data_IF_000451644887
#
_entry.id   IF_000451644887
#
_cell.length_a   1.000
_cell.length_b   1.000
_cell.length_c   1.000
_cell.angle_alpha   90.00
_cell.angle_beta   90.00
_cell.angle_gamma   90.00
#
_symmetry.space_group_name_H-M   'P 1'
#
loop_
_entity.id
_entity.type
_entity.pdbx_description
1 polymer ?
#
# COMPACT_ATOMS: atom_id res chain seq x y z
N UNK A 1 23.35 -1.30 -16.88
CA UNK A 1 22.18 -2.06 -15.71
C UNK A 1 22.44 -3.66 -15.92
N UNK A 2 22.59 -4.60 -15.78
CA UNK A 2 22.93 -5.83 -15.85
C UNK A 2 21.64 -6.47 -14.97
N UNK A 3 20.80 -7.78 -15.89
CA UNK A 3 19.85 -8.47 -15.11
C UNK A 3 19.98 -8.83 -13.98
N UNK A 4 21.12 -9.01 -13.61
CA UNK A 4 21.44 -9.48 -11.86
C UNK A 4 20.78 -8.33 -11.11
N UNK A 5 21.19 -7.26 -11.56
CA UNK A 5 21.33 -6.29 -10.76
C UNK A 5 19.62 -6.56 -10.65
N UNK A 6 19.25 -5.57 -11.43
CA UNK A 6 17.07 -6.00 -11.57
C UNK A 6 16.93 -7.59 -10.98
N UNK A 7 17.31 -8.16 -10.81
CA UNK A 7 17.17 -9.37 -10.10
C UNK A 7 17.38 -9.79 -8.56
N UNK A 8 18.58 -8.68 -8.64
CA UNK A 8 18.85 -8.56 -6.64
C UNK A 8 17.43 -7.55 -5.99
N UNK A 9 17.25 -6.50 -6.90
CA UNK A 9 16.46 -5.05 -6.48
C UNK A 9 15.09 -6.01 -6.31
N UNK A 10 14.84 -6.90 -7.23
CA UNK A 10 13.30 -7.72 -7.43
C UNK A 10 13.04 -8.79 -5.85
N UNK A 11 14.03 -9.20 -5.20
CA UNK A 11 14.42 -10.30 -4.55
C UNK A 11 14.33 -9.18 -3.24
N UNK A 12 14.73 -8.09 -2.77
CA UNK A 12 14.83 -6.97 -1.75
C UNK A 12 13.47 -6.30 -1.90
N UNK A 13 12.85 -6.01 -2.88
CA UNK A 13 11.42 -5.37 -2.78
C UNK A 13 10.21 -6.38 -2.30
N UNK A 14 10.55 -7.93 -2.73
CA UNK A 14 9.37 -8.83 -2.38
C UNK A 14 9.67 -8.85 -1.09
N UNK A 15 11.21 -8.84 0.02
CA UNK A 15 10.90 -9.21 0.95
C UNK A 15 10.47 -7.57 1.86
N UNK A 16 10.74 -6.54 1.26
CA UNK A 16 10.09 -5.87 2.16
C UNK A 16 8.16 -5.36 1.86
N UNK A 17 7.85 -5.67 0.83
CA UNK A 17 6.44 -6.55 0.37
C UNK A 17 6.01 -7.51 1.37
N UNK A 18 6.46 -8.01 1.54
CA UNK A 18 6.40 -9.15 2.66
C UNK A 18 6.31 -9.00 4.00
N UNK A 19 7.15 -8.37 4.54
CA UNK A 19 7.47 -7.16 5.89
C UNK A 19 6.40 -6.57 6.23
N UNK A 20 5.99 -5.52 5.23
CA UNK A 20 5.26 -4.64 5.27
C UNK A 20 3.63 -5.47 5.72
N UNK A 21 3.33 -6.19 4.66
CA UNK A 21 2.13 -7.22 4.75
C UNK A 21 1.51 -7.58 6.29
N UNK A 22 3.11 -8.05 6.49
CA UNK A 22 2.64 -8.92 8.31
C UNK A 22 2.58 -7.81 9.04
N UNK A 23 2.86 -6.40 9.21
CA UNK A 23 2.52 -5.13 9.94
C UNK A 23 1.38 -5.49 9.24
N UNK A 24 0.90 -5.40 8.60
CA UNK A 24 -0.40 -4.76 8.18
C UNK A 24 -1.41 -5.98 8.74
N UNK A 25 -1.14 -7.35 8.45
CA UNK A 25 -1.86 -8.50 9.42
C UNK A 25 -2.07 -7.82 10.73
N UNK A 26 -0.71 -7.81 11.12
CA UNK A 26 -0.60 -7.53 12.97
C UNK A 26 -1.20 -6.84 12.95
N UNK A 27 -1.79 -5.35 12.53
CA UNK A 27 -2.50 -4.17 12.53
C UNK A 27 -3.74 -4.81 12.90
N UNK A 28 -4.06 -5.12 11.76
CA UNK A 28 -5.88 -5.77 11.46
C UNK A 28 -6.07 -6.78 12.27
N UNK A 29 -5.65 -7.75 13.22
CA UNK A 29 -6.07 -9.13 13.07
C UNK A 29 -5.16 -9.11 14.86
N UNK A 30 -4.25 -8.99 15.03
CA UNK A 30 -3.39 -8.75 16.60
C UNK A 30 -2.89 -8.04 17.44
N UNK A 31 -3.70 -6.54 16.91
CA UNK A 31 -3.05 -5.19 17.30
C UNK A 31 -3.08 -5.35 18.79
N UNK A 32 -3.93 -5.76 19.49
CA UNK A 32 -4.71 -5.66 21.44
C UNK A 32 -3.22 -6.64 21.56
N UNK A 33 -2.64 -7.80 21.36
CA UNK A 33 -1.57 -8.47 21.48
C UNK A 33 -0.02 -8.20 21.47
N UNK A 34 0.02 -7.34 19.77
CA UNK A 34 1.27 -6.87 19.29
C UNK A 34 1.92 -6.05 20.27
N UNK A 35 3.26 -5.84 19.88
CA UNK A 35 4.18 -4.52 20.48
C UNK A 35 3.32 -3.48 19.86
N UNK A 36 2.38 -2.97 18.88
CA UNK A 36 1.99 -1.87 18.85
C UNK A 36 0.69 -1.27 19.20
N UNK A 37 0.67 -1.95 19.84
CA UNK A 37 -0.67 -1.49 21.53
C UNK A 37 0.10 -0.48 22.44
N UNK A 38 1.72 -0.66 22.70
CA UNK A 38 2.13 0.42 23.40
C UNK A 38 2.75 1.67 22.65
N UNK A 39 2.50 1.61 21.43
CA UNK A 39 2.61 2.65 20.34
C UNK A 39 1.27 4.09 20.17
N UNK A 40 1.64 5.15 20.12
CA UNK A 40 0.83 6.33 19.65
C UNK A 40 -0.72 5.80 18.90
N UNK A 41 -1.64 5.39 19.49
CA UNK A 41 -2.69 4.56 19.48
C UNK A 41 -3.03 5.51 17.90
N UNK A 42 -3.46 6.84 18.05
CA UNK A 42 -3.60 7.88 16.89
C UNK A 42 -2.85 7.17 15.66
N UNK A 43 -1.70 6.87 15.58
CA UNK A 43 -1.24 6.27 14.06
C UNK A 43 -1.18 4.85 14.05
N UNK A 44 -1.10 3.59 15.19
CA UNK A 44 -0.99 2.40 15.26
C UNK A 44 -2.37 1.63 15.09
N UNK A 45 -3.51 2.37 15.93
CA UNK A 45 -4.69 1.50 16.38
C UNK A 45 -5.66 1.81 14.83
N UNK A 46 -5.90 0.86 14.17
CA UNK A 46 -7.17 0.81 13.16
C UNK A 46 -8.53 1.19 14.19
N UNK A 47 -8.67 1.19 14.97
CA UNK A 47 -10.22 1.69 15.14
C UNK A 47 -10.36 3.15 15.73
N UNK A 48 -8.68 3.80 15.92
CA UNK A 48 -8.86 5.36 16.18
C UNK A 48 -7.97 5.96 15.48
N UNK A 49 -7.24 5.46 14.48
CA UNK A 49 -6.14 6.07 13.61
C UNK A 49 -7.24 6.63 12.19
N UNK A 50 -8.41 6.12 12.05
CA UNK A 50 -8.73 7.24 10.97
C UNK A 50 -9.34 8.61 11.70
N UNK A 51 -9.16 9.00 12.68
CA UNK A 51 -9.09 10.10 13.01
C UNK A 51 -8.11 11.55 12.62
N UNK A 52 -7.10 10.96 12.16
CA UNK A 52 -5.93 11.49 11.67
C UNK A 52 -6.18 11.98 10.34
N UNK A 53 -7.01 11.50 9.57
CA UNK A 53 -7.93 11.76 8.56
C UNK A 53 -8.63 12.58 8.10
N UNK A 54 -8.90 13.61 9.29
CA UNK A 54 -10.06 14.07 9.35
C UNK A 54 -9.56 15.82 10.83
N UNK A 55 -10.31 17.17 10.07
CA UNK A 55 -9.01 17.98 11.35
C UNK A 55 -10.07 17.79 12.68
N UNK A 56 -8.95 17.67 13.62
CA UNK A 56 -9.46 17.89 14.71
C UNK A 56 -10.10 16.11 14.93
N UNK A 57 -10.02 15.13 14.24
CA UNK A 57 -10.39 14.04 14.14
C UNK A 57 -11.75 13.83 14.06
N UNK A 58 -12.61 14.93 13.38
CA UNK A 58 -14.20 15.10 13.31
C UNK A 58 -14.26 14.75 11.68
N UNK A 59 -14.98 13.83 11.46
CA UNK A 59 -15.05 13.67 9.91
C UNK A 59 -16.39 14.76 9.56
N UNK A 60 -17.01 15.88 9.94
CA UNK A 60 -17.75 16.78 9.90
C UNK A 60 -16.92 18.19 9.44
N UNK A 61 -15.93 18.29 10.05
CA UNK A 61 -15.10 19.19 10.06
C UNK A 61 -13.75 19.09 8.26
N UNK A 62 -14.49 17.76 7.85
CA UNK A 62 -13.42 17.45 6.57
C UNK A 62 -11.78 17.01 6.79
N UNK A 63 -11.82 17.06 5.75
CA UNK A 63 -10.23 16.41 5.44
C UNK A 63 -9.39 17.68 6.30
N UNK A 64 -8.48 16.67 6.75
CA UNK A 64 -7.59 17.47 7.82
C UNK A 64 -5.76 17.94 6.69
N UNK A 65 -5.79 17.72 5.66
CA UNK A 65 -5.38 18.52 4.73
C UNK A 65 -5.76 17.55 3.32
N UNK A 66 -5.27 18.28 2.05
CA UNK A 66 -5.98 17.75 1.04
C UNK A 66 -5.59 16.38 0.55
N UNK A 67 -6.31 15.33 0.45
CA UNK A 67 -5.81 14.24 -0.06
C UNK A 67 -5.72 13.29 1.13
N UNK A 68 -6.06 13.57 2.41
CA UNK A 68 -6.10 12.73 3.90
C UNK A 68 -6.76 11.87 3.57
N UNK A 69 -8.02 11.99 3.28
CA UNK A 69 -9.36 10.91 3.39
C UNK A 69 -9.36 10.27 1.79
N UNK A 70 -8.10 10.27 0.70
CA UNK A 70 -8.07 10.13 -0.65
C UNK A 70 -7.19 9.51 -0.74
N UNK A 71 -6.39 10.32 -2.12
CA UNK A 71 -4.85 9.73 -2.52
C UNK A 71 -3.22 10.12 -1.31
N UNK A 72 -3.99 10.26 -0.43
CA UNK A 72 -2.75 11.00 0.41
C UNK A 72 -3.24 9.78 2.08
N UNK A 73 -4.36 9.14 1.54
CA UNK A 73 -4.89 8.14 3.28
C UNK A 73 -3.48 7.59 3.40
N UNK A 74 -2.59 6.82 2.68
CA UNK A 74 -1.64 6.00 3.40
C UNK A 74 -0.62 7.03 4.49
N UNK A 75 -0.64 8.28 4.56
CA UNK A 75 0.51 9.09 5.23
C UNK A 75 -0.54 9.79 6.78
N UNK A 76 -1.53 9.08 6.85
CA UNK A 76 -2.58 9.48 7.91
C UNK A 76 -2.43 8.35 9.38
N UNK A 77 -2.10 7.38 8.74
CA UNK A 77 -2.22 5.99 9.76
C UNK A 77 -1.24 4.86 9.41
N UNK A 78 -0.82 4.00 10.35
CA UNK A 78 0.01 3.09 9.90
C UNK A 78 -0.59 1.51 9.21
N UNK A 79 -1.77 1.13 9.56
CA UNK A 79 -2.62 0.29 8.29
C UNK A 79 -2.38 0.54 6.83
N UNK A 80 -2.70 1.59 6.70
CA UNK A 80 -2.86 2.40 5.05
C UNK A 80 -1.56 2.53 4.68
N UNK A 81 -0.38 3.16 5.84
CA UNK A 81 1.08 3.27 4.70
C UNK A 81 1.28 1.70 5.02
N UNK A 82 2.16 0.62 5.76
CA UNK A 82 2.11 -0.60 5.34
C UNK A 82 1.56 -0.91 4.38
N UNK A 83 0.24 -1.13 4.32
CA UNK A 83 -0.40 -1.73 2.85
C UNK A 83 0.02 -0.80 1.50
N UNK A 84 0.15 0.55 1.52
CA UNK A 84 0.77 1.01 0.47
C UNK A 84 2.00 0.48 0.01
N UNK A 85 2.58 0.28 1.30
CA UNK A 85 4.45 0.39 1.26
C UNK A 85 4.61 -1.39 0.41
N UNK A 86 3.46 -2.32 0.92
CA UNK A 86 3.45 -3.80 0.69
C UNK A 86 2.98 -3.61 -1.11
N UNK A 87 1.68 -2.72 -1.24
CA UNK A 87 1.69 -2.65 -2.39
C UNK A 87 2.55 -2.46 -3.52
N UNK A 88 2.93 -0.99 -3.44
CA UNK A 88 4.41 -0.94 -3.70
C UNK A 88 5.22 -1.22 -4.22
N UNK A 89 6.07 -1.93 -3.29
CA UNK A 89 7.17 -2.87 -3.14
C UNK A 89 6.97 -4.14 -4.24
N UNK A 90 5.57 -4.99 -3.97
CA UNK A 90 5.03 -5.49 -5.03
C UNK A 90 5.15 -5.47 -6.60
N UNK A 91 4.40 -4.36 -6.74
CA UNK A 91 4.41 -3.52 -8.15
C UNK A 91 5.46 -3.35 -8.73
N UNK A 92 6.42 -2.90 -8.17
CA UNK A 92 7.73 -2.02 -8.59
C UNK A 92 8.22 -3.69 -8.88
N UNK A 93 8.50 -4.12 -7.81
CA UNK A 93 8.93 -6.10 -8.09
C UNK A 93 9.13 -6.34 -9.46
N UNK A 94 7.42 -6.78 -9.43
CA UNK A 94 7.01 -7.22 -10.52
C UNK A 94 7.51 -6.38 -11.94
N UNK A 95 7.47 -5.12 -12.24
CA UNK A 95 7.93 -4.05 -13.33
C UNK A 95 9.36 -4.33 -13.73
N UNK A 96 10.11 -4.36 -12.52
CA UNK A 96 11.71 -4.83 -12.60
C UNK A 96 11.65 -6.46 -13.39
N UNK A 97 11.16 -7.39 -12.83
CA UNK A 97 10.99 -8.55 -13.06
C UNK A 97 10.91 -8.71 -14.70
N UNK A 98 9.92 -8.16 -14.99
CA UNK A 98 9.37 -7.67 -16.44
C UNK A 98 10.52 -7.47 -17.22
N UNK A 99 10.86 -5.98 -16.87
CA UNK A 99 11.94 -5.08 -17.71
C UNK A 99 13.04 -5.81 -17.93
N UNK A 100 13.69 -7.09 -16.97
CA UNK A 100 14.69 -7.48 -17.37
C UNK A 100 14.73 -9.34 -17.63
N UNK A 101 13.21 -9.68 -17.99
CA UNK A 101 13.31 -10.83 -18.27
C UNK A 101 12.75 -10.46 -19.85
N UNK A 102 12.00 -8.98 -20.38
CA UNK A 102 12.02 -8.79 -21.82
C UNK A 102 13.12 -7.95 -22.29
N UNK A 103 14.40 -7.63 -21.42
CA UNK A 103 15.37 -6.96 -22.09
C UNK A 103 15.42 -5.71 -22.13
N UNK A 104 13.81 -5.01 -21.40
CA UNK A 104 13.84 -3.58 -21.50
C UNK A 104 14.46 -2.71 -21.03
N UNK A 105 14.70 -1.23 -21.75
CA UNK A 105 15.22 -0.26 -20.97
C UNK A 105 14.61 0.25 -19.18
N UNK A 106 16.39 0.61 -18.62
CA UNK A 106 15.47 1.25 -17.29
C UNK A 106 14.07 2.13 -17.48
N UNK A 107 13.88 3.06 -18.27
CA UNK A 107 12.79 3.74 -18.24
C UNK A 107 11.46 3.11 -18.29
N UNK A 108 11.34 2.25 -19.19
CA UNK A 108 10.32 0.51 -19.09
C UNK A 108 9.42 0.52 -17.94
N UNK A 109 10.12 0.99 -16.90
CA UNK A 109 9.75 0.18 -15.39
C UNK A 109 8.10 1.42 -15.36
N UNK A 110 8.71 2.69 -15.90
CA UNK A 110 7.55 3.86 -15.21
C UNK A 110 6.67 3.33 -16.07
N UNK A 111 5.96 2.90 -17.61
CA UNK A 111 4.99 2.91 -18.02
C UNK A 111 4.88 1.22 -17.50
N UNK A 112 5.56 0.48 -17.29
CA UNK A 112 5.00 -0.64 -16.37
C UNK A 112 4.51 -0.54 -15.71
N UNK A 113 4.68 0.17 -14.73
CA UNK A 113 4.30 0.58 -13.50
C UNK A 113 2.76 0.78 -13.94
N UNK A 114 2.60 1.89 -14.57
CA UNK A 114 1.71 2.66 -15.04
C UNK A 114 0.31 1.55 -15.34
N UNK A 115 0.73 0.88 -16.44
CA UNK A 115 -0.09 -0.57 -16.74
C UNK A 115 -0.55 -1.51 -15.88
N UNK A 116 0.50 -1.87 -14.97
CA UNK A 116 -0.09 -2.82 -13.62
C UNK A 116 -0.73 -2.34 -12.66
N UNK A 117 -0.56 -0.92 -12.34
CA UNK A 117 -1.72 -0.19 -11.09
C UNK A 117 -3.08 0.10 -12.08
N UNK A 118 -3.03 0.27 -13.25
CA UNK A 118 -4.36 0.44 -13.86
C UNK A 118 -5.07 -0.95 -13.80
N UNK A 119 -4.85 -2.00 -14.76
CA UNK A 119 -5.02 -3.40 -14.32
C UNK A 119 -5.48 -3.71 -13.42
N UNK A 120 -4.70 -3.83 -12.18
CA UNK A 120 -5.04 -3.67 -10.71
C UNK A 120 -6.29 -2.96 -10.36
N UNK A 121 -6.39 -1.94 -10.42
CA UNK A 121 -7.29 -1.30 -10.19
C UNK A 121 -9.14 -1.32 -10.79
N UNK A 122 -8.80 -2.06 -12.18
CA UNK A 122 -9.65 -2.28 -13.41
C UNK A 122 -10.37 -3.53 -12.37
N UNK A 123 -9.22 -4.48 -12.12
CA UNK A 123 -9.79 -5.68 -11.82
C UNK A 123 -10.23 -5.65 -10.25
N UNK A 124 -10.40 -5.17 -9.33
CA UNK A 124 -9.96 -4.59 -8.07
C UNK A 124 -12.10 -3.89 -8.31
N UNK A 125 -11.93 -2.70 -9.18
CA UNK A 125 -13.54 -2.04 -9.50
C UNK A 125 -14.29 -2.76 -10.08
N UNK A 126 -14.24 -4.05 -10.66
CA UNK A 126 -15.14 -5.00 -11.63
C UNK A 126 -15.47 -5.88 -10.22
N UNK A 127 -14.82 -6.79 -9.27
CA UNK A 127 -15.25 -7.11 -8.54
C UNK A 127 -16.00 -6.29 -7.06
N UNK A 128 -15.08 -5.55 -6.49
CA UNK A 128 -15.54 -4.41 -5.34
C UNK A 128 -16.95 -4.04 -5.67
N UNK A 129 -17.08 -3.61 -6.70
CA UNK A 129 -18.53 -3.27 -7.58
C UNK A 129 -19.46 -3.70 -7.56
N UNK A 130 -19.28 -5.15 -7.42
CA UNK A 130 -20.09 -6.55 -7.64
C UNK A 130 -20.51 -7.31 -6.64
N UNK A 131 -19.81 -7.14 -5.56
CA UNK A 131 -19.70 -7.66 -3.96
C UNK A 131 -20.42 -6.68 -2.85
N UNK A 132 -19.93 -5.28 -3.23
CA UNK A 132 -21.22 -4.41 -2.16
C UNK A 132 -22.33 -4.23 -2.76
N UNK A 133 -22.32 -3.79 -3.97
CA UNK A 133 -23.94 -3.93 -4.51
C UNK A 133 -24.72 -5.08 -3.78
N UNK A 134 -24.30 -5.80 -3.05
CA UNK A 134 -25.33 -7.21 -2.64
C UNK A 134 -25.22 -7.30 -1.19
N UNK A 135 -24.65 -6.39 -0.46
CA UNK A 135 -25.04 -6.08 0.87
C UNK A 135 -25.65 -4.88 1.08
#
# INVERSE_FOLDING_TARGET
MTTTFLIILTLILWAISGAANGVTDTLQFHYSTSIFRKLNPLFWDPKLSWRNKYRDGDPEKGARFPGSTTWLVWTTDALHLFDTISRKAAQLSACFLITAAAGWPLWAVLPALVGVKVAANVGFHIVYSRLEKRM
#
